data_IF_398922783702
#
_entry.id   IF_398922783702
#
_cell.length_a   1.000
_cell.length_b   1.000
_cell.length_c   1.000
_cell.angle_alpha   90.00
_cell.angle_beta   90.00
_cell.angle_gamma   90.00
#
_symmetry.space_group_name_H-M   'P 1'
#
loop_
_entity.id
_entity.type
_entity.pdbx_description
1 polymer ?
#
# COMPACT_ATOMS: atom_id res chain seq x y z
N UNK A 1 17.96 41.41 -37.11
CA UNK A 1 18.17 42.68 -35.71
C UNK A 1 17.54 43.72 -36.65
N UNK A 2 16.73 44.55 -35.49
CA UNK A 2 16.49 45.52 -35.84
C UNK A 2 17.40 46.94 -35.39
N UNK A 3 17.58 47.79 -35.68
CA UNK A 3 18.44 49.00 -35.33
C UNK A 3 17.72 49.97 -34.32
N UNK A 4 17.89 50.21 -33.66
CA UNK A 4 17.46 50.89 -32.24
C UNK A 4 18.24 51.92 -31.34
N UNK A 5 18.28 52.92 -32.41
CA UNK A 5 19.70 53.94 -31.97
C UNK A 5 21.07 53.35 -31.63
N UNK A 6 21.74 53.15 -30.37
CA UNK A 6 23.05 53.01 -30.87
C UNK A 6 22.75 51.15 -30.20
N UNK A 7 21.93 50.45 -30.20
CA UNK A 7 21.63 48.95 -29.87
C UNK A 7 21.17 48.25 -31.11
N UNK A 8 21.42 47.20 -31.62
CA UNK A 8 20.66 46.25 -32.31
C UNK A 8 19.58 44.93 -31.69
N UNK A 9 18.95 45.29 -31.36
CA UNK A 9 17.89 44.44 -31.27
C UNK A 9 17.09 43.16 -32.17
N UNK A 10 17.58 42.11 -31.03
CA UNK A 10 16.68 40.93 -32.10
C UNK A 10 15.53 40.41 -30.79
N UNK A 11 14.46 40.31 -31.70
CA UNK A 11 13.16 39.86 -31.00
C UNK A 11 13.06 38.24 -31.71
N UNK A 12 13.53 37.22 -31.08
CA UNK A 12 13.07 36.22 -31.47
C UNK A 12 11.48 35.61 -31.35
N UNK A 13 10.80 34.72 -31.87
CA UNK A 13 8.97 35.00 -31.96
C UNK A 13 9.55 33.92 -30.49
N UNK A 14 9.09 34.26 -29.73
CA UNK A 14 9.09 33.21 -27.60
C UNK A 14 7.45 32.67 -28.01
N UNK A 15 7.01 31.58 -28.19
CA UNK A 15 6.12 31.29 -28.15
C UNK A 15 5.76 31.23 -26.75
N UNK A 16 4.86 31.66 -26.19
CA UNK A 16 3.89 31.98 -25.02
C UNK A 16 4.00 30.73 -24.14
N UNK A 17 4.65 30.18 -22.95
CA UNK A 17 4.88 28.86 -22.28
C UNK A 17 2.97 29.01 -21.99
N UNK A 18 2.35 27.90 -22.83
CA UNK A 18 1.09 27.17 -22.57
C UNK A 18 1.35 26.16 -21.81
N UNK A 19 0.43 26.92 -20.20
CA UNK A 19 0.38 26.33 -18.86
C UNK A 19 -0.63 25.14 -19.02
N UNK A 20 -0.26 24.44 -19.92
CA UNK A 20 -0.56 23.10 -19.71
C UNK A 20 -1.32 22.31 -18.56
N UNK A 21 -2.55 22.74 -17.82
CA UNK A 21 -2.78 21.90 -16.45
C UNK A 21 -3.03 20.07 -16.60
N UNK A 22 -1.85 19.66 -15.90
CA UNK A 22 -1.81 18.09 -16.53
C UNK A 22 -2.96 17.92 -15.47
N UNK A 23 -4.47 17.58 -15.63
CA UNK A 23 -5.11 17.07 -15.18
C UNK A 23 -5.03 15.32 -14.83
N UNK A 24 -4.30 14.90 -16.27
CA UNK A 24 -3.88 13.23 -15.49
C UNK A 24 -3.09 13.17 -14.75
N UNK A 25 -2.04 13.95 -13.93
CA UNK A 25 -1.27 13.47 -12.97
C UNK A 25 -2.01 13.91 -11.61
N UNK A 26 -2.79 14.85 -11.59
CA UNK A 26 -4.09 14.61 -10.30
C UNK A 26 -4.92 13.06 -10.24
N UNK A 27 -5.47 12.97 -11.49
CA UNK A 27 -6.29 11.31 -11.18
C UNK A 27 -5.46 10.21 -11.07
N UNK A 28 -3.99 10.60 -11.31
CA UNK A 28 -2.98 9.36 -11.02
C UNK A 28 -2.76 9.26 -9.77
N UNK A 29 -2.60 10.54 -9.13
CA UNK A 29 -2.28 10.95 -7.89
C UNK A 29 -3.59 10.14 -6.61
N UNK A 30 -4.76 10.57 -7.10
CA UNK A 30 -5.84 10.43 -6.34
C UNK A 30 -5.77 8.82 -6.75
N UNK A 31 -5.67 7.99 -7.80
CA UNK A 31 -5.83 6.77 -7.93
C UNK A 31 -4.56 6.04 -7.05
N UNK A 32 -3.54 6.66 -7.24
CA UNK A 32 -2.38 6.24 -6.23
C UNK A 32 -2.56 5.99 -5.21
N UNK A 33 -3.26 7.01 -4.13
CA UNK A 33 -3.92 7.34 -3.12
C UNK A 33 -4.70 5.90 -2.94
N UNK A 34 -6.00 5.99 -3.40
CA UNK A 34 -6.67 4.75 -3.01
C UNK A 34 -6.13 3.54 -3.17
N UNK A 35 -5.01 3.17 -4.16
CA UNK A 35 -4.48 1.76 -4.50
C UNK A 35 -3.66 1.21 -3.32
N UNK A 36 -3.40 2.90 -2.70
CA UNK A 36 -1.92 2.58 -1.37
C UNK A 36 -2.86 2.43 0.04
N UNK A 37 -3.47 2.93 -0.04
CA UNK A 37 -4.60 3.03 1.44
C UNK A 37 -5.27 1.36 0.91
N UNK A 38 -5.78 0.77 0.11
CA UNK A 38 -6.22 -0.28 0.03
C UNK A 38 -4.95 -1.50 0.10
N UNK A 39 -3.97 -1.53 -0.55
CA UNK A 39 -3.06 -2.40 -0.05
C UNK A 39 -2.47 -2.17 1.25
N UNK A 40 -2.13 -0.79 2.06
CA UNK A 40 -2.01 -1.22 3.38
C UNK A 40 -3.20 -1.41 4.28
N UNK A 41 -4.26 -1.16 4.19
CA UNK A 41 -5.29 -1.93 5.11
C UNK A 41 -5.28 -3.87 4.49
N UNK A 42 -4.76 -4.28 3.58
CA UNK A 42 -4.68 -5.62 3.32
C UNK A 42 -3.84 -6.20 3.96
N UNK A 43 -2.68 -5.54 3.75
CA UNK A 43 -1.45 -6.10 4.48
C UNK A 43 -1.61 -5.94 6.14
N UNK A 44 -2.14 -5.09 6.50
CA UNK A 44 -2.28 -5.06 7.97
C UNK A 44 -3.63 -6.20 8.41
N UNK A 45 -4.47 -6.66 7.68
CA UNK A 45 -5.57 -7.40 7.76
C UNK A 45 -4.49 -8.83 8.02
N UNK A 46 -3.91 -9.40 6.70
CA UNK A 46 -3.03 -10.50 6.96
C UNK A 46 -1.72 -10.19 8.30
N UNK A 47 -1.77 -9.66 8.76
CA UNK A 47 -0.42 -9.42 9.77
C UNK A 47 -1.34 -9.77 11.33
N UNK A 48 -2.65 -9.97 11.30
CA UNK A 48 -3.72 -9.75 12.60
C UNK A 48 -3.85 -11.52 12.59
N UNK A 49 -3.73 -11.99 11.48
CA UNK A 49 -3.94 -13.01 11.10
C UNK A 49 -3.24 -14.67 11.72
N UNK A 50 -1.88 -14.03 11.55
CA UNK A 50 -0.29 -14.38 12.00
C UNK A 50 0.09 -14.40 12.81
N UNK A 51 -0.78 -13.84 14.05
CA UNK A 51 0.15 -13.08 15.49
C UNK A 51 -0.79 -13.31 16.31
N UNK A 52 -1.35 -14.69 16.99
CA UNK A 52 -1.57 -14.96 18.45
C UNK A 52 -0.91 -13.75 19.04
N UNK A 53 -0.79 -12.33 19.82
CA UNK A 53 -0.12 -11.91 20.68
C UNK A 53 0.72 -11.14 20.76
N UNK A 54 0.53 -10.17 19.32
CA UNK A 54 1.76 -8.88 18.79
C UNK A 54 1.91 -7.96 20.51
N UNK A 55 3.02 -8.21 20.59
CA UNK A 55 3.27 -6.89 22.06
C UNK A 55 2.30 -5.23 21.64
N UNK A 56 2.11 -4.97 22.97
CA UNK A 56 0.93 -3.15 22.18
C UNK A 56 2.22 -2.62 21.65
N UNK A 57 3.55 -2.71 21.67
CA UNK A 57 4.43 -1.81 21.39
C UNK A 57 4.44 -2.12 19.67
N UNK A 58 4.72 -2.90 19.49
CA UNK A 58 5.02 -3.70 17.72
C UNK A 58 3.13 -3.40 17.12
N UNK A 59 2.13 -3.80 18.13
CA UNK A 59 0.85 -3.29 17.71
C UNK A 59 0.58 -1.58 16.54
N UNK A 60 1.52 -0.66 17.27
CA UNK A 60 1.45 0.97 17.64
C UNK A 60 2.51 1.34 16.43
N UNK A 61 3.73 0.48 16.51
CA UNK A 61 4.37 0.43 15.49
C UNK A 61 3.91 -0.04 13.90
N UNK A 62 3.22 -0.50 13.77
CA UNK A 62 2.69 -1.26 12.29
C UNK A 62 1.50 -0.72 12.10
N UNK A 63 0.95 0.20 12.97
CA UNK A 63 -0.57 0.85 12.82
C UNK A 63 -0.11 2.04 12.38
N UNK A 64 1.10 2.49 12.98
CA UNK A 64 1.64 4.12 13.00
C UNK A 64 2.27 3.99 11.61
N UNK A 65 3.03 3.06 10.82
CA UNK A 65 3.88 3.13 9.54
C UNK A 65 2.69 2.81 8.45
N UNK A 66 1.96 2.25 9.22
CA UNK A 66 0.33 1.53 8.10
C UNK A 66 -0.32 2.83 7.80
N UNK A 67 -0.26 3.70 8.64
CA UNK A 67 -1.35 5.05 8.20
C UNK A 67 -0.41 6.02 8.01
N UNK A 68 0.08 6.62 8.78
CA UNK A 68 1.23 7.63 8.74
C UNK A 68 1.93 7.56 7.29
N UNK A 69 2.59 6.37 7.16
CA UNK A 69 3.52 6.42 5.44
C UNK A 69 2.90 6.81 4.59
N UNK A 70 1.84 6.69 4.37
CA UNK A 70 0.76 6.67 3.41
C UNK A 70 0.67 8.35 2.82
N UNK A 71 -0.02 8.70 4.02
CA UNK A 71 -0.65 10.15 3.94
C UNK A 71 0.50 11.31 3.91
N UNK A 72 2.33 10.63 4.51
CA UNK A 72 3.22 11.76 4.18
C UNK A 72 3.81 11.58 2.69
N UNK A 73 3.49 10.40 2.09
CA UNK A 73 4.24 10.19 0.50
C UNK A 73 2.97 10.95 -0.36
N UNK A 74 1.91 10.24 -0.26
CA UNK A 74 0.98 11.67 -0.69
C UNK A 74 0.89 13.33 -0.70
N UNK A 75 0.81 13.20 0.31
CA UNK A 75 1.22 14.76 0.57
C UNK A 75 2.67 15.60 0.05
N UNK A 76 3.66 14.42 0.19
CA UNK A 76 4.99 15.01 -0.24
C UNK A 76 4.66 15.09 -2.16
N UNK A 77 3.92 14.17 -2.95
CA UNK A 77 3.76 14.09 -4.21
C UNK A 77 2.65 15.45 -4.68
N UNK A 78 1.69 15.84 -3.88
CA UNK A 78 0.88 17.16 -4.45
C UNK A 78 2.14 18.09 -3.84
N UNK A 79 2.83 18.70 -3.18
CA UNK A 79 3.93 19.41 -3.48
C UNK A 79 5.27 19.07 -4.64
N UNK A 80 5.33 18.29 -4.64
CA UNK A 80 7.00 17.95 -5.60
C UNK A 80 6.31 17.13 -6.72
N UNK A 81 5.68 17.32 -7.55
CA UNK A 81 5.13 16.50 -8.62
C UNK A 81 6.05 15.62 -9.41
N UNK A 82 6.35 14.01 -9.11
CA UNK A 82 7.02 13.38 -9.44
C UNK A 82 6.44 13.28 -11.09
N UNK A 83 7.33 12.25 -11.84
CA UNK A 83 6.95 11.61 -13.21
C UNK A 83 5.31 11.06 -13.28
N UNK A 84 4.72 11.21 -14.18
CA UNK A 84 3.57 10.25 -13.95
C UNK A 84 3.56 8.70 -14.21
N UNK A 85 4.82 8.68 -15.32
CA UNK A 85 5.03 7.26 -15.25
C UNK A 85 5.75 6.16 -14.07
N UNK A 86 6.17 7.17 -12.91
CA UNK A 86 6.90 6.49 -11.43
C UNK A 86 5.60 6.02 -11.30
N UNK A 87 4.46 7.16 -10.95
CA UNK A 87 2.85 7.06 -10.44
C UNK A 87 2.47 5.40 -11.10
N UNK A 88 2.37 5.59 -12.47
CA UNK A 88 1.63 4.53 -12.52
C UNK A 88 2.24 2.98 -12.40
N UNK A 89 3.38 2.96 -12.44
CA UNK A 89 4.64 1.77 -12.31
C UNK A 89 3.95 1.60 -10.26
N UNK A 90 3.98 2.52 -9.90
CA UNK A 90 3.39 2.21 -8.25
C UNK A 90 2.15 1.60 -7.97
N UNK A 91 1.45 2.77 -8.66
CA UNK A 91 -0.51 1.35 -8.91
C UNK A 91 -0.23 -0.05 -9.17
N UNK A 92 0.35 0.11 -10.33
CA UNK A 92 0.25 -1.26 -11.15
C UNK A 92 0.95 -1.90 -9.72
N UNK A 93 1.84 -1.77 -9.55
CA UNK A 93 2.76 -2.73 -7.98
C UNK A 93 1.74 -2.54 -7.31
N UNK A 94 1.12 -1.83 -6.46
CA UNK A 94 0.12 -1.80 -5.24
C UNK A 94 -0.88 -3.01 -5.69
N UNK A 95 -1.45 -2.79 -6.49
CA UNK A 95 -2.32 -3.91 -7.25
C UNK A 95 -1.51 -5.54 -7.57
N UNK A 96 -0.80 -5.72 -7.92
CA UNK A 96 0.08 -6.99 -7.82
C UNK A 96 0.30 -7.24 -6.35
N UNK A 97 0.44 -6.34 -5.34
CA UNK A 97 0.89 -6.67 -4.25
C UNK A 97 -0.36 -6.58 -3.14
N UNK A 98 -1.13 -6.34 -3.60
CA UNK A 98 -2.73 -6.66 -3.11
C UNK A 98 -2.89 -7.88 -3.43
N UNK A 99 -2.68 -8.43 -4.50
CA UNK A 99 -3.34 -9.63 -4.93
C UNK A 99 -2.95 -10.97 -4.47
N UNK A 100 -1.34 -10.62 -4.26
CA UNK A 100 -0.27 -11.52 -3.82
C UNK A 100 -0.60 -12.05 -2.34
N UNK A 101 -0.85 -10.65 -1.43
CA UNK A 101 -1.18 -10.82 -0.36
C UNK A 101 -2.14 -11.49 0.14
N UNK A 102 -3.74 -11.15 -1.05
CA UNK A 102 -4.88 -12.09 -0.60
C UNK A 102 -4.32 -13.23 -0.63
N UNK A 103 -3.98 -13.60 -1.88
CA UNK A 103 -3.90 -15.35 -2.50
C UNK A 103 -2.89 -15.75 -0.93
N UNK A 104 -1.94 -15.29 -0.65
CA UNK A 104 -0.83 -15.57 0.94
C UNK A 104 -1.56 -16.00 1.65
N UNK A 105 -2.85 -15.36 2.14
CA UNK A 105 -4.05 -14.74 3.04
C UNK A 105 -4.85 -16.36 3.06
N UNK A 106 -5.08 -16.22 1.95
CA UNK A 106 -5.88 -17.63 1.87
C UNK A 106 -5.58 -18.77 1.80
N UNK A 107 -3.98 -19.16 1.68
CA UNK A 107 -3.23 -20.20 1.87
C UNK A 107 -3.36 -20.47 3.43
N UNK A 108 -2.71 -19.60 3.91
CA UNK A 108 -2.46 -19.20 5.37
C UNK A 108 -3.71 -19.80 6.25
N UNK A 109 -4.78 -19.06 5.80
CA UNK A 109 -6.09 -19.20 6.58
C UNK A 109 -6.29 -20.74 6.68
N UNK A 110 -6.61 -21.58 5.32
CA UNK A 110 -6.56 -22.94 4.93
C UNK A 110 -5.66 -23.72 5.56
N UNK A 111 -4.28 -23.30 6.22
CA UNK A 111 -3.35 -24.10 6.82
C UNK A 111 -3.92 -24.34 7.61
N UNK A 112 -4.10 -23.03 8.55
CA UNK A 112 -5.02 -22.78 9.86
C UNK A 112 -6.02 -23.69 10.40
N UNK A 113 -7.13 -23.65 9.42
CA UNK A 113 -8.23 -24.32 9.55
C UNK A 113 -7.63 -26.20 9.43
N UNK A 114 -6.57 -26.33 8.49
CA UNK A 114 -6.13 -28.20 8.89
C UNK A 114 -5.70 -27.68 9.76
N UNK A 115 -4.69 -27.31 10.45
CA UNK A 115 -4.44 -27.75 11.85
C UNK A 115 -4.85 -27.36 13.13
N UNK A 116 -6.14 -26.77 13.09
CA UNK A 116 -6.90 -26.80 14.12
C UNK A 116 -8.00 -27.92 13.79
N UNK A 117 -8.00 -28.18 12.89
CA UNK A 117 -9.09 -30.18 12.82
C UNK A 117 -8.08 -30.79 13.10
N UNK A 118 -6.90 -31.07 13.11
CA UNK A 118 -6.30 -31.85 13.49
C UNK A 118 -6.29 -32.13 15.58
N UNK A 119 -5.96 -30.48 15.64
CA UNK A 119 -5.28 -30.75 17.30
C UNK A 119 -6.99 -31.57 17.67
N UNK A 120 -8.15 -29.90 17.19
CA UNK A 120 -9.38 -31.17 17.69
C UNK A 120 -9.90 -32.31 17.68
N UNK A 121 -9.44 -33.09 16.90
CA UNK A 121 -9.72 -34.69 16.18
C UNK A 121 -8.50 -35.22 17.10
N UNK A 122 -7.40 -35.01 17.68
CA UNK A 122 -6.40 -35.48 18.44
C UNK A 122 -6.77 -35.05 19.99
N UNK A 123 -7.80 -34.43 20.33
CA UNK A 123 -7.81 -34.37 22.22
C UNK A 123 -9.14 -35.14 22.17
N UNK A 124 -9.69 -35.50 21.35
CA UNK A 124 -11.12 -36.40 21.49
C UNK A 124 -10.40 -38.19 21.34
N UNK A 125 -9.16 -38.48 20.91
CA UNK A 125 -9.22 -39.30 21.07
C UNK A 125 -8.18 -39.98 22.19
N UNK A 126 -7.51 -39.27 22.98
CA UNK A 126 -7.01 -39.69 24.38
C UNK A 126 -7.65 -39.53 25.44
N UNK A 127 -8.94 -38.65 25.61
CA UNK A 127 -9.59 -38.29 26.72
C UNK A 127 -10.41 -39.94 26.85
N UNK A 128 -9.53 -41.16 27.41
CA UNK A 128 -9.79 -42.20 28.29
C UNK A 128 -10.06 -41.99 29.81
N UNK A 129 -11.35 -41.82 29.47
CA UNK A 129 -11.82 -41.84 31.10
C UNK A 129 -10.99 -42.93 32.23
N UNK A 130 -10.65 -42.10 32.87
CA UNK A 130 -9.55 -42.71 34.01
C UNK A 130 -11.09 -42.47 35.38
N UNK A 131 -11.40 -44.14 34.95
CA UNK A 131 -12.68 -44.23 36.66
C UNK A 131 -11.87 -44.15 37.96
N UNK A 132 -12.49 -43.85 38.85
CA UNK A 132 -12.27 -43.26 40.58
C UNK A 132 -12.26 -45.36 40.63
N UNK A 133 -11.03 -45.74 41.48
CA UNK A 133 -11.20 -46.87 41.91
C UNK A 133 -11.13 -46.52 43.56
N UNK A 134 -12.41 -47.14 43.98
CA UNK A 134 -12.19 -47.24 45.38
C UNK A 134 -11.27 -47.76 46.21
#
# INVERSE_FOLDING_TARGET
FTKQGTVLAASVPTTAASRSFHWDVFVLIALFALTMFASQKVMMASQKSKDSQLDPTQEAIQKSMGTFMPIMIIGTFVIIPIPAGVLLYLVTSNIIQILQTVIVNKQIDKEQERANIIADDSDVADAKKIQPKD
#
